data_IF_627559744248
#
_entry.id   IF_627559744248
#
_cell.length_a   1.000
_cell.length_b   1.000
_cell.length_c   1.000
_cell.angle_alpha   90.00
_cell.angle_beta   90.00
_cell.angle_gamma   90.00
#
_symmetry.space_group_name_H-M   'P 1'
#
loop_
_entity.id
_entity.type
_entity.pdbx_description
1 polymer ?
#
# COMPACT_ATOMS: atom_id res chain seq x y z
N UNK A 1 5.73 -7.11 -5.64
CA UNK A 1 6.77 -7.06 -6.34
C UNK A 1 8.23 -6.66 -5.65
N UNK A 2 9.58 -7.37 -6.21
CA UNK A 2 10.84 -7.28 -5.31
C UNK A 2 11.36 -5.77 -6.32
N UNK A 3 11.86 -5.17 -5.07
CA UNK A 3 12.83 -3.57 -5.67
C UNK A 3 13.72 -3.92 -6.47
N UNK A 4 14.07 -2.87 -8.00
CA UNK A 4 14.72 -3.26 -8.41
C UNK A 4 15.92 -2.28 -8.28
N UNK A 5 15.84 -1.14 -7.41
CA UNK A 5 16.67 -0.83 -7.08
C UNK A 5 16.63 0.17 -5.78
N UNK A 6 17.39 0.56 -4.98
CA UNK A 6 17.06 1.51 -4.15
C UNK A 6 17.57 2.66 -3.84
N UNK A 7 17.69 3.96 -3.33
CA UNK A 7 18.02 5.12 -3.14
C UNK A 7 17.57 5.69 -1.36
N UNK A 8 18.32 7.12 -1.37
CA UNK A 8 17.59 7.27 -0.49
C UNK A 8 17.01 8.77 -0.47
N UNK A 9 16.12 9.30 0.94
CA UNK A 9 15.30 10.55 0.85
C UNK A 9 15.32 11.46 -0.42
N UNK A 10 16.92 11.65 -0.42
CA UNK A 10 17.31 13.04 -0.55
C UNK A 10 17.52 12.95 -2.52
N UNK A 11 17.96 12.01 -2.71
CA UNK A 11 18.54 11.52 -4.05
C UNK A 11 16.74 11.22 -4.47
N UNK A 12 15.86 10.53 -3.63
CA UNK A 12 14.69 10.57 -4.29
C UNK A 12 13.75 11.87 -4.87
N UNK A 13 13.87 12.82 -3.97
CA UNK A 13 13.78 13.85 -4.38
C UNK A 13 14.18 14.88 -5.48
N UNK A 14 15.22 14.60 -5.37
CA UNK A 14 15.80 14.70 -6.68
C UNK A 14 15.12 14.24 -8.41
N UNK A 15 15.39 12.84 -8.23
CA UNK A 15 14.82 11.88 -8.87
C UNK A 15 13.38 12.71 -9.66
N UNK A 16 12.09 12.60 -8.52
CA UNK A 16 10.95 13.10 -8.50
C UNK A 16 11.44 14.45 -9.33
N UNK A 17 12.05 15.30 -9.32
CA UNK A 17 12.25 16.61 -9.89
C UNK A 17 13.11 16.51 -11.25
N UNK A 18 13.44 15.28 -11.86
CA UNK A 18 14.40 15.03 -13.31
C UNK A 18 15.53 15.21 -13.32
N UNK A 19 15.98 14.83 -12.56
CA UNK A 19 17.21 15.22 -11.78
C UNK A 19 18.19 14.34 -12.61
N UNK A 20 18.91 14.01 -13.75
CA UNK A 20 19.95 13.54 -14.19
C UNK A 20 20.97 12.71 -13.05
N UNK A 21 21.90 13.30 -12.34
CA UNK A 21 22.50 13.03 -11.32
C UNK A 21 22.04 12.17 -10.13
N UNK A 22 21.03 11.95 -9.70
CA UNK A 22 20.78 11.07 -8.34
C UNK A 22 21.02 9.61 -8.07
N UNK A 23 21.95 9.59 -7.30
CA UNK A 23 22.28 8.35 -6.79
C UNK A 23 21.19 7.12 -6.50
N UNK A 24 21.40 6.24 -7.37
CA UNK A 24 20.68 4.66 -7.38
C UNK A 24 21.51 3.44 -7.25
N UNK A 25 21.14 2.43 -6.41
CA UNK A 25 22.08 1.36 -6.23
C UNK A 25 21.33 -0.22 -6.29
N UNK A 26 22.33 -0.95 -6.23
CA UNK A 26 21.49 -2.18 -6.48
C UNK A 26 21.50 -2.75 -4.48
N UNK A 27 20.55 -3.92 -4.79
CA UNK A 27 20.46 -4.93 -3.31
C UNK A 27 21.53 -5.07 -2.62
N UNK A 28 22.29 -5.18 -2.95
CA UNK A 28 23.81 -5.58 -2.16
C UNK A 28 24.72 -4.26 -1.67
N UNK A 29 24.36 -3.25 -1.81
CA UNK A 29 24.54 -1.92 -1.48
C UNK A 29 23.49 -1.04 -0.53
N UNK A 30 22.80 -1.98 -0.53
CA UNK A 30 21.32 -1.61 0.27
C UNK A 30 21.76 -1.84 1.91
N UNK A 31 20.85 -0.31 2.42
CA UNK A 31 21.67 -0.10 3.84
C UNK A 31 20.08 0.18 4.65
N UNK A 32 19.92 -0.16 5.53
CA UNK A 32 18.38 -0.19 6.79
C UNK A 32 17.97 1.56 6.59
N UNK A 33 16.78 1.48 5.98
CA UNK A 33 16.49 3.27 6.01
C UNK A 33 16.51 3.22 4.01
N UNK A 34 17.02 2.58 3.54
CA UNK A 34 16.77 2.96 2.00
C UNK A 34 15.83 2.97 1.70
N UNK A 35 15.03 3.56 0.19
CA UNK A 35 13.58 3.53 -0.25
C UNK A 35 14.14 2.68 -1.68
N UNK A 36 12.98 1.69 -1.80
CA UNK A 36 12.66 0.71 -2.73
C UNK A 36 12.43 1.51 -4.12
N UNK A 37 12.82 1.17 -5.24
CA UNK A 37 11.98 1.51 -5.98
C UNK A 37 11.67 0.48 -7.02
N UNK A 38 10.34 0.78 -7.65
CA UNK A 38 9.82 -0.35 -7.94
C UNK A 38 9.61 -0.14 -9.46
N UNK A 39 9.65 -1.12 -10.59
CA UNK A 39 9.42 -0.84 -12.22
C UNK A 39 7.85 -0.83 -12.38
N UNK A 40 6.81 -1.46 -10.97
CA UNK A 40 5.30 -1.42 -11.56
C UNK A 40 4.59 -1.33 -10.09
N UNK A 41 4.08 -0.41 -9.84
CA UNK A 41 3.02 -0.24 -8.66
C UNK A 41 3.04 -1.62 -8.48
N UNK A 42 3.19 -1.84 -6.77
CA UNK A 42 2.54 -2.88 -6.28
C UNK A 42 1.25 -3.03 -5.81
N UNK A 43 1.16 -4.19 -6.18
CA UNK A 43 -0.50 -4.64 -6.73
C UNK A 43 -1.06 -4.11 -5.30
N UNK A 44 -2.36 -3.23 -5.19
CA UNK A 44 -2.97 -3.00 -4.09
C UNK A 44 -3.83 -4.29 -3.27
N UNK A 45 -3.41 -4.11 -2.08
CA UNK A 45 -4.81 -5.31 -1.59
C UNK A 45 -5.90 -5.04 -2.15
N UNK A 46 -6.46 -6.08 -2.93
CA UNK A 46 -7.90 -6.66 -3.45
C UNK A 46 -8.54 -6.93 -1.86
N UNK A 47 -9.49 -5.28 -1.60
CA UNK A 47 -10.12 -5.46 -0.37
C UNK A 47 -11.55 -5.64 -1.08
N UNK A 48 -11.65 -6.85 -0.68
CA UNK A 48 -13.86 -7.04 -1.29
C UNK A 48 -15.04 -6.20 -0.94
N UNK A 49 -15.74 -6.18 -1.97
CA UNK A 49 -16.86 -5.31 -1.89
C UNK A 49 -17.33 -5.06 -0.53
N UNK A 50 -18.38 -3.95 -0.43
CA UNK A 50 -18.98 -3.97 0.72
C UNK A 50 -20.30 -4.72 0.85
N UNK A 51 -20.25 -5.80 2.22
CA UNK A 51 -21.68 -6.44 2.22
C UNK A 51 -22.81 -5.58 2.57
N UNK A 52 -23.68 -5.65 1.69
CA UNK A 52 -24.99 -4.99 1.49
C UNK A 52 -25.81 -5.74 2.79
N UNK A 53 -26.32 -4.62 3.70
CA UNK A 53 -27.41 -4.80 4.37
C UNK A 53 -28.56 -4.41 4.27
N UNK A 54 -30.15 -5.44 5.16
CA UNK A 54 -31.64 -5.05 4.87
C UNK A 54 -31.89 -5.42 6.25
N UNK A 55 -33.23 -4.95 6.69
CA UNK A 55 -34.38 -5.34 7.14
C UNK A 55 -34.34 -6.06 7.15
N UNK A 56 -34.47 -6.85 5.97
CA UNK A 56 -34.88 -8.73 6.47
C UNK A 56 -34.14 -9.44 7.25
N UNK A 57 -32.98 -9.44 7.22
CA UNK A 57 -31.85 -9.96 7.73
C UNK A 57 -31.65 -10.10 9.50
N UNK A 58 -31.45 -11.84 9.45
CA UNK A 58 -31.45 -11.92 10.79
C UNK A 58 -30.09 -11.41 11.89
N UNK A 59 -30.62 -11.66 12.87
CA UNK A 59 -28.93 -11.03 13.97
C UNK A 59 -28.03 -11.21 13.28
N UNK A 60 -27.49 -12.43 13.12
CA UNK A 60 -26.78 -13.24 12.89
C UNK A 60 -26.22 -12.47 11.42
N UNK A 61 -26.53 -12.54 10.42
CA UNK A 61 -26.48 -12.14 9.20
C UNK A 61 -25.87 -10.47 9.33
N UNK A 62 -26.88 -9.62 10.37
CA UNK A 62 -26.52 -8.41 10.72
C UNK A 62 -24.75 -8.31 10.99
N UNK A 63 -25.01 -9.02 11.95
CA UNK A 63 -23.92 -8.43 13.04
C UNK A 63 -22.52 -9.32 11.94
N UNK A 64 -22.71 -9.94 10.89
CA UNK A 64 -21.50 -10.81 10.33
C UNK A 64 -20.89 -9.40 8.96
N UNK A 65 -21.98 -8.89 8.39
CA UNK A 65 -22.29 -7.92 7.51
C UNK A 65 -21.21 -6.70 8.18
N UNK A 66 -21.25 -5.91 9.45
CA UNK A 66 -21.41 -4.87 10.17
C UNK A 66 -19.57 -5.65 10.68
N UNK A 67 -19.44 -6.68 10.89
CA UNK A 67 -17.78 -6.44 11.47
C UNK A 67 -17.13 -6.66 9.85
N UNK A 68 -17.41 -7.12 9.14
CA UNK A 68 -17.03 -7.28 7.72
C UNK A 68 -16.72 -6.29 7.19
N UNK A 69 -17.60 -5.40 6.86
CA UNK A 69 -17.56 -3.95 6.64
C UNK A 69 -16.48 -3.02 7.53
N UNK A 70 -16.61 -3.49 8.86
CA UNK A 70 -15.39 -2.60 9.84
C UNK A 70 -14.62 -2.94 9.48
N UNK A 71 -14.21 -4.08 9.11
CA UNK A 71 -12.20 -5.11 8.80
C UNK A 71 -12.01 -4.33 7.83
N UNK A 72 -12.62 -4.38 5.92
CA UNK A 72 -12.83 -3.92 4.93
C UNK A 72 -12.22 -2.15 5.27
N UNK A 73 -13.27 -1.89 5.86
CA UNK A 73 -12.94 -0.21 6.12
C UNK A 73 -11.88 0.36 6.66
N UNK A 74 -10.99 -0.25 8.00
CA UNK A 74 -9.61 -0.33 8.43
C UNK A 74 -8.47 -1.13 6.96
N UNK A 75 -8.76 -1.95 6.26
CA UNK A 75 -8.09 -2.34 5.35
C UNK A 75 -7.87 -0.43 4.33
N UNK A 76 -8.87 -0.39 3.94
CA UNK A 76 -8.87 1.06 3.17
C UNK A 76 -8.44 2.11 3.58
N UNK A 77 -8.45 2.23 4.82
CA UNK A 77 -7.73 3.61 5.87
C UNK A 77 -7.00 3.23 6.81
N UNK A 78 -5.94 2.39 6.76
CA UNK A 78 -4.90 1.85 7.60
C UNK A 78 -3.32 2.30 6.65
N UNK A 79 -3.62 3.01 5.67
CA UNK A 79 -2.35 3.53 4.93
C UNK A 79 -2.43 5.03 4.84
N UNK A 80 -3.42 5.70 5.65
CA UNK A 80 -3.37 7.18 5.68
C UNK A 80 -2.91 7.53 7.28
N UNK A 81 -1.48 7.70 7.12
CA UNK A 81 -0.93 8.96 8.20
C UNK A 81 -0.33 10.22 7.96
#
# INVERSE_FOLDING_TARGET
>A
ADPVVFTDERNLHHIARGRETSLIWGKQNQEVGDIPLYRHAQPVPVVPDEMATSDDMNLYQKSFAQGYNACRNAMLNGGKS
#
